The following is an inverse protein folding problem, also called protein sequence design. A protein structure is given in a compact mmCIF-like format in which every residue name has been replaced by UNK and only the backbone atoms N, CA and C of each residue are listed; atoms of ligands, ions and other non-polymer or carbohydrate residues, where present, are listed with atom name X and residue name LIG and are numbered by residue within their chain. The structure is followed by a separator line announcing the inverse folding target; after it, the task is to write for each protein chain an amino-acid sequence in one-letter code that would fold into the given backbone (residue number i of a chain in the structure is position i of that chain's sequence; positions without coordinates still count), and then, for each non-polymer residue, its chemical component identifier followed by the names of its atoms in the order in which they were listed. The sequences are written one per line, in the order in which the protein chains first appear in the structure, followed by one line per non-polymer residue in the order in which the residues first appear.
data_IF_445097907341
#
_entry.id   IF_445097907341
#
_cell.length_a   1.000
_cell.length_b   1.000
_cell.length_c   1.000
_cell.angle_alpha   90.00
_cell.angle_beta   90.00
_cell.angle_gamma   90.00
#
_symmetry.space_group_name_H-M   'P 1'
#
loop_
_entity.id
_entity.type
_entity.pdbx_description
1 polymer ?
#
# COMPACT_ATOMS: atom_id res chain seq x y z
N UNK A 1 11.17 9.30 39.43
CA UNK A 1 10.14 10.66 38.55
C UNK A 1 8.39 10.49 39.04
N UNK A 2 7.94 11.88 39.42
CA UNK A 2 6.60 11.24 39.68
C UNK A 2 5.76 11.14 38.15
N UNK A 3 4.12 11.04 38.21
CA UNK A 3 3.79 9.89 37.34
C UNK A 3 3.42 11.37 36.12
N UNK A 4 3.16 12.26 36.63
CA UNK A 4 2.99 13.69 36.09
C UNK A 4 4.15 14.39 35.22
N UNK A 5 5.47 14.16 35.43
CA UNK A 5 6.43 14.34 34.56
C UNK A 5 6.64 13.88 33.52
N UNK A 6 6.28 11.91 33.64
CA UNK A 6 6.23 11.19 32.20
C UNK A 6 5.22 12.09 31.90
N UNK A 7 3.89 12.43 32.38
CA UNK A 7 2.83 12.72 31.37
C UNK A 7 3.38 14.16 31.03
N UNK A 8 3.94 15.09 31.72
CA UNK A 8 4.28 16.07 30.71
C UNK A 8 5.17 16.28 29.78
N UNK A 9 6.67 15.28 29.50
CA UNK A 9 6.93 14.96 28.65
C UNK A 9 6.43 14.45 27.23
N UNK A 10 5.14 13.78 27.63
CA UNK A 10 4.47 12.79 26.46
C UNK A 10 3.69 13.40 26.30
N UNK A 11 3.25 14.50 26.95
CA UNK A 11 2.13 15.60 26.59
C UNK A 11 2.99 16.61 25.52
N UNK A 12 4.30 17.11 25.84
CA UNK A 12 4.93 18.03 25.30
C UNK A 12 5.42 17.83 24.18
N UNK A 13 5.75 16.15 23.88
CA UNK A 13 6.09 15.12 22.71
C UNK A 13 4.90 15.28 21.75
N UNK A 14 3.84 15.32 22.27
CA UNK A 14 2.79 14.32 21.64
C UNK A 14 2.29 14.88 20.65
N UNK A 15 2.92 16.28 20.41
CA UNK A 15 2.08 17.05 19.22
C UNK A 15 3.25 16.20 17.70
N UNK A 16 4.52 16.14 17.95
CA UNK A 16 5.16 15.93 17.20
C UNK A 16 4.72 14.40 16.48
N UNK A 17 4.62 13.61 17.78
CA UNK A 17 4.35 12.21 17.68
C UNK A 17 2.14 12.09 16.66
N UNK A 18 2.03 13.13 17.17
CA UNK A 18 0.50 13.19 15.99
C UNK A 18 0.94 13.38 15.12
N UNK A 19 1.48 14.35 14.67
CA UNK A 19 2.03 15.17 12.97
C UNK A 19 2.76 13.76 12.76
N UNK A 20 3.68 13.14 13.10
CA UNK A 20 4.16 12.25 12.46
C UNK A 20 3.53 11.10 12.07
N UNK A 21 2.48 10.88 13.26
CA UNK A 21 1.25 9.53 12.76
C UNK A 21 0.23 10.04 11.51
N UNK A 22 0.23 11.05 11.57
CA UNK A 22 -1.08 12.00 10.37
C UNK A 22 -0.06 11.49 9.31
N UNK A 23 1.32 12.14 9.12
CA UNK A 23 2.13 12.42 8.11
C UNK A 23 2.23 10.59 7.17
N UNK A 24 2.19 9.74 8.43
CA UNK A 24 2.62 8.48 7.90
C UNK A 24 1.39 7.90 7.43
N UNK A 25 0.14 7.98 7.68
CA UNK A 25 -0.93 7.62 7.52
C UNK A 25 -1.39 8.37 5.95
N UNK A 26 -0.98 9.78 5.41
CA UNK A 26 -0.98 10.45 4.18
C UNK A 26 -0.35 10.00 3.15
N UNK A 27 1.35 9.65 3.59
CA UNK A 27 1.76 8.62 2.68
C UNK A 27 1.65 7.20 2.24
N UNK A 28 1.13 6.88 3.04
CA UNK A 28 0.45 5.24 2.78
C UNK A 28 -0.47 5.31 2.06
N UNK A 29 -1.36 6.36 2.02
CA UNK A 29 -2.67 6.55 1.04
C UNK A 29 -2.14 7.41 -0.46
N UNK A 30 -0.47 7.72 -0.36
CA UNK A 30 -0.67 8.27 -1.73
C UNK A 30 0.32 6.94 -2.22
N UNK A 31 0.77 6.36 -1.95
CA UNK A 31 1.78 4.95 -2.10
C UNK A 31 0.61 3.66 -2.98
N UNK A 32 -0.52 3.64 -2.44
CA UNK A 32 -1.46 3.25 -3.12
C UNK A 32 -2.41 3.40 -4.03
N UNK A 33 -2.46 4.82 -4.21
CA UNK A 33 -2.87 5.49 -5.10
C UNK A 33 -1.55 5.66 -6.24
N UNK A 34 -0.41 5.61 -6.05
CA UNK A 34 0.90 5.25 -6.91
C UNK A 34 0.57 4.05 -7.60
N UNK A 35 0.79 2.84 -6.72
CA UNK A 35 0.37 1.54 -7.23
C UNK A 35 -1.00 1.33 -8.05
N UNK A 36 -1.66 1.78 -7.83
CA UNK A 36 -3.41 1.63 -8.28
C UNK A 36 -2.87 2.28 -9.86
N UNK A 37 -1.90 3.30 -9.92
CA UNK A 37 -2.26 4.33 -11.43
C UNK A 37 -1.24 3.67 -12.14
N UNK A 38 -0.20 3.14 -11.77
CA UNK A 38 0.97 1.99 -12.27
C UNK A 38 0.31 0.87 -12.62
N UNK A 39 -0.58 0.21 -12.00
CA UNK A 39 -1.11 -1.42 -12.38
C UNK A 39 -1.99 -0.84 -13.78
N UNK A 40 -2.70 -0.03 -13.35
CA UNK A 40 -3.90 0.83 -14.97
C UNK A 40 -2.94 1.42 -16.15
N UNK A 41 -1.88 1.83 -15.69
CA UNK A 41 -0.82 2.29 -16.37
C UNK A 41 -0.75 1.19 -17.62
N UNK A 42 0.16 -0.44 -16.86
CA UNK A 42 0.62 -1.09 -16.96
C UNK A 42 -0.75 -1.76 -17.89
N UNK A 43 -1.57 -1.82 -17.33
CA UNK A 43 -3.16 -2.76 -18.10
C UNK A 43 -3.07 -2.05 -19.16
N UNK A 44 -3.19 -0.19 -19.28
CA UNK A 44 -3.43 0.41 -20.70
C UNK A 44 -2.47 0.09 -21.99
N UNK A 45 -1.30 0.10 -21.22
CA UNK A 45 -0.08 -0.53 -22.13
C UNK A 45 -0.25 -1.49 -22.83
N UNK A 46 -0.71 -2.90 -22.22
CA UNK A 46 -0.71 -4.21 -22.60
C UNK A 46 -1.93 -4.09 -23.46
N UNK A 47 -2.96 -3.44 -23.27
CA UNK A 47 -4.14 -3.38 -24.12
C UNK A 47 -4.02 -2.82 -25.29
N UNK A 48 -3.11 -1.74 -25.32
CA UNK A 48 -2.60 -0.92 -26.15
C UNK A 48 -1.60 -1.47 -27.71
N UNK A 49 -0.51 -2.31 -27.18
CA UNK A 49 0.31 -3.08 -27.29
C UNK A 49 0.12 -4.55 -28.37
N UNK A 50 -1.11 -5.31 -27.58
CA UNK A 50 -1.57 -6.78 -28.30
C UNK A 50 -0.78 -7.43 -26.92
N UNK A 51 -0.28 -7.42 -26.27
CA UNK A 51 0.58 -8.17 -25.34
C UNK A 51 -0.68 -8.27 -24.15
N UNK A 52 -1.35 -9.40 -24.84
CA UNK A 52 -1.96 -10.09 -23.44
C UNK A 52 -1.14 -10.51 -22.33
N UNK A 53 -0.65 -9.67 -21.28
CA UNK A 53 0.01 -10.48 -19.57
C UNK A 53 -0.86 -10.68 -18.98
N UNK A 54 -0.72 -12.72 -19.44
CA UNK A 54 -1.60 -13.56 -18.43
C UNK A 54 -1.07 -12.91 -17.30
N UNK A 55 -1.98 -12.15 -16.13
CA UNK A 55 -1.38 -12.42 -14.88
C UNK A 55 -2.42 -13.03 -14.11
N UNK A 56 -2.47 -14.03 -14.65
CA UNK A 56 -3.21 -15.01 -13.55
C UNK A 56 -3.98 -16.49 -14.51
N UNK A 57 -3.00 -17.35 -14.61
CA UNK A 57 -2.67 -18.98 -15.11
C UNK A 57 -3.21 -19.35 -13.63
N UNK A 58 -4.11 -19.64 -12.97
CA UNK A 58 -4.14 -21.11 -11.94
C UNK A 58 -3.86 -22.21 -12.45
N UNK A 59 -2.93 -23.08 -12.23
CA UNK A 59 -2.50 -24.36 -13.05
C UNK A 59 -4.11 -25.01 -12.47
N UNK A 60 -4.80 -25.36 -13.87
CA UNK A 60 -5.64 -26.04 -14.19
C UNK A 60 -4.93 -27.39 -14.34
N UNK A 61 -4.96 -28.32 -13.49
CA UNK A 61 -4.41 -29.75 -13.30
C UNK A 61 -5.40 -31.02 -14.02
N UNK A 62 -5.95 -30.93 -15.00
CA UNK A 62 -6.96 -32.05 -15.81
C UNK A 62 -6.54 -33.15 -15.94
N UNK A 63 -6.28 -34.14 -15.47
CA UNK A 63 -5.88 -35.12 -15.91
C UNK A 63 -6.88 -35.65 -17.31
N UNK A 64 -6.53 -35.77 -18.27
CA UNK A 64 -7.44 -36.20 -19.29
C UNK A 64 -7.05 -37.95 -19.63
N UNK A 65 -7.43 -38.75 -19.07
CA UNK A 65 -7.54 -40.04 -19.07
C UNK A 65 -8.79 -40.64 -20.79
N UNK A 66 -8.18 -40.96 -21.52
CA UNK A 66 -8.76 -41.62 -23.01
C UNK A 66 -7.64 -42.05 -23.63
#
# INVERSE_FOLDING_TARGET
MQVTDLINLMVNNGFAIAVAAYLLIRLERQIDNLSSSINRLNTIISAKLGVAIDTDSPNDDSHNVA
#
